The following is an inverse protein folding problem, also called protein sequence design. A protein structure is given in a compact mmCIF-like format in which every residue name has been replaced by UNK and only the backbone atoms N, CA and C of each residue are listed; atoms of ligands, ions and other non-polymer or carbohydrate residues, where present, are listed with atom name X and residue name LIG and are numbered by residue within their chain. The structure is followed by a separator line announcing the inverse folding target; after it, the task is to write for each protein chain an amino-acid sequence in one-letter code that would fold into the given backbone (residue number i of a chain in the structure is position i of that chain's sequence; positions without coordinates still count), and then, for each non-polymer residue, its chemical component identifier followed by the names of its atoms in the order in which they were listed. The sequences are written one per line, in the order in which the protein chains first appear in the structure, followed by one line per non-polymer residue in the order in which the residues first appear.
data_IF_959060984789
#
_entry.id   IF_959060984789
#
_cell.length_a   1.000
_cell.length_b   1.000
_cell.length_c   1.000
_cell.angle_alpha   90.00
_cell.angle_beta   90.00
_cell.angle_gamma   90.00
#
_symmetry.space_group_name_H-M   'P 1'
#
loop_
_entity.id
_entity.type
_entity.pdbx_description
1 polymer ?
#
# COMPACT_ATOMS: atom_id res chain seq x y z
N UNK A 1 -18.12 -23.83 23.45
CA UNK A 1 -17.31 -23.68 22.58
C UNK A 1 -16.83 -22.09 22.52
N UNK A 2 -15.92 -21.70 23.19
CA UNK A 2 -15.49 -20.88 23.07
C UNK A 2 -14.81 -20.67 22.05
N UNK A 3 -15.11 -19.81 21.02
CA UNK A 3 -14.83 -19.17 19.39
C UNK A 3 -13.95 -17.54 20.37
N UNK A 4 -12.58 -18.37 20.08
CA UNK A 4 -11.30 -17.22 20.18
C UNK A 4 -11.62 -16.29 19.12
N UNK A 5 -12.34 -14.92 19.24
CA UNK A 5 -12.21 -13.78 18.09
C UNK A 5 -10.75 -13.71 18.10
N UNK A 6 -10.09 -14.19 16.83
CA UNK A 6 -9.21 -13.94 16.12
C UNK A 6 -8.81 -12.43 16.09
N UNK A 7 -8.12 -11.45 16.21
CA UNK A 7 -7.76 -10.41 16.27
C UNK A 7 -7.66 -10.23 14.33
N UNK A 8 -8.76 -9.95 14.02
CA UNK A 8 -8.94 -9.57 12.48
C UNK A 8 -7.78 -8.77 11.71
N UNK A 9 -6.69 -8.83 12.23
CA UNK A 9 -5.91 -7.70 11.58
C UNK A 9 -4.64 -8.52 11.17
N UNK A 10 -4.98 -9.77 10.27
CA UNK A 10 -3.57 -10.52 10.06
C UNK A 10 -3.95 -12.13 9.48
N UNK A 11 -5.15 -11.98 9.14
CA UNK A 11 -5.48 -13.08 7.91
C UNK A 11 -5.19 -12.72 6.99
N UNK A 12 -4.02 -13.52 6.04
CA UNK A 12 -3.17 -13.84 4.98
C UNK A 12 -4.17 -14.44 4.18
N UNK A 13 -4.80 -14.08 2.88
CA UNK A 13 -5.60 -14.60 1.67
C UNK A 13 -4.87 -15.03 0.72
N UNK A 14 -4.93 -16.27 0.13
CA UNK A 14 -4.50 -16.14 -1.19
C UNK A 14 -5.19 -15.51 -2.05
N UNK A 15 -5.31 -14.31 -2.45
CA UNK A 15 -5.92 -13.65 -3.38
C UNK A 15 -5.18 -13.45 -4.62
N UNK A 16 -4.18 -13.89 -5.19
CA UNK A 16 -3.38 -13.76 -6.21
C UNK A 16 -2.70 -14.74 -6.52
N UNK A 17 -2.17 -14.97 -8.11
CA UNK A 17 -2.31 -16.10 -8.97
C UNK A 17 -0.67 -16.85 -8.30
N UNK A 18 0.43 -15.66 -8.02
CA UNK A 18 1.84 -16.40 -7.12
C UNK A 18 1.97 -15.82 -5.95
N UNK A 19 1.67 -16.79 -4.89
CA UNK A 19 1.44 -16.70 -4.00
C UNK A 19 2.69 -17.10 -3.40
N UNK A 20 3.33 -16.16 -2.79
CA UNK A 20 4.85 -16.93 -1.87
C UNK A 20 5.87 -16.95 -2.98
N UNK A 21 7.11 -17.30 -2.88
CA UNK A 21 8.48 -17.76 -3.43
C UNK A 21 8.33 -19.43 -3.88
N UNK A 22 8.41 -19.83 -5.14
CA UNK A 22 8.29 -21.31 -5.68
C UNK A 22 9.78 -21.89 -4.49
N UNK A 23 9.62 -22.97 -4.25
CA UNK A 23 10.83 -23.62 -3.63
C UNK A 23 12.46 -23.95 -4.47
N UNK A 24 11.34 -23.53 -5.98
CA UNK A 24 12.55 -23.78 -7.16
C UNK A 24 13.39 -22.64 -6.59
N UNK A 25 12.91 -21.95 -6.38
CA UNK A 25 13.41 -19.89 -6.73
C UNK A 25 14.90 -20.29 -5.49
N UNK A 26 15.78 -20.23 -5.39
CA UNK A 26 17.00 -20.61 -4.67
C UNK A 26 17.26 -18.79 -3.80
N UNK A 27 16.05 -18.66 -3.00
CA UNK A 27 15.82 -17.54 -2.29
C UNK A 27 16.20 -17.83 -0.82
N UNK A 28 17.45 -16.57 0.05
CA UNK A 28 17.68 -16.79 1.54
C UNK A 28 16.59 -16.70 2.33
N UNK A 29 16.34 -17.31 3.55
CA UNK A 29 15.72 -17.12 4.18
C UNK A 29 14.92 -16.01 5.01
N UNK A 30 16.00 -14.99 4.50
CA UNK A 30 15.87 -13.87 5.21
C UNK A 30 14.79 -12.70 3.98
N UNK A 31 15.07 -13.09 2.52
CA UNK A 31 14.45 -13.13 1.20
C UNK A 31 13.04 -13.17 1.56
N UNK A 32 12.73 -14.67 1.64
CA UNK A 32 11.39 -15.36 2.24
C UNK A 32 10.56 -13.92 2.88
N UNK A 33 11.18 -13.83 4.65
CA UNK A 33 10.73 -13.13 5.42
C UNK A 33 10.44 -11.87 5.01
N UNK A 34 11.22 -11.63 3.70
CA UNK A 34 11.07 -9.40 3.72
C UNK A 34 10.33 -9.59 2.67
N UNK A 35 10.11 -10.87 2.15
CA UNK A 35 8.59 -10.61 0.83
C UNK A 35 7.12 -10.83 1.90
N UNK A 36 7.45 -11.80 2.79
CA UNK A 36 5.91 -12.49 3.82
C UNK A 36 5.61 -10.56 4.27
N UNK A 37 6.48 -9.74 4.50
CA UNK A 37 6.57 -8.55 5.30
C UNK A 37 5.64 -7.81 4.00
N UNK A 38 5.94 -7.71 3.11
CA UNK A 38 5.84 -6.93 1.96
C UNK A 38 3.86 -6.90 2.10
N UNK A 39 2.97 -7.83 2.01
CA UNK A 39 1.96 -7.75 2.37
C UNK A 39 1.12 -7.36 3.52
N UNK A 40 1.48 -8.00 4.80
CA UNK A 40 1.78 -7.42 5.88
C UNK A 40 1.66 -5.87 6.27
N UNK A 41 2.71 -5.40 5.57
CA UNK A 41 3.17 -3.86 6.00
C UNK A 41 2.32 -3.20 5.04
N UNK A 42 1.73 -3.24 3.92
CA UNK A 42 0.87 -2.94 2.91
C UNK A 42 -0.59 -3.14 3.09
N UNK A 43 -1.16 -4.42 3.65
CA UNK A 43 -2.39 -4.50 5.23
C UNK A 43 -2.63 -3.20 5.60
N UNK A 44 -1.62 -3.05 6.51
CA UNK A 44 -1.34 -1.98 7.61
C UNK A 44 -1.46 -0.38 6.90
N UNK A 45 -0.82 -0.61 5.84
CA UNK A 45 -0.66 0.56 5.25
C UNK A 45 -2.44 1.51 4.63
N UNK A 46 -2.86 0.09 4.34
CA UNK A 46 -4.41 0.51 3.50
C UNK A 46 -5.45 -0.09 4.53
N UNK A 47 -4.93 -0.71 5.61
CA UNK A 47 -6.15 -0.61 6.40
C UNK A 47 -6.86 -1.98 6.60
N UNK A 48 -6.63 -2.89 5.23
CA UNK A 48 -6.95 -3.72 4.52
C UNK A 48 -8.12 -4.76 5.53
N UNK A 49 -9.13 -4.99 5.70
CA UNK A 49 -10.06 -6.14 6.76
C UNK A 49 -10.47 -7.22 5.04
N UNK A 50 -10.95 -7.93 5.74
CA UNK A 50 -12.12 -8.94 4.88
C UNK A 50 -12.61 -8.36 4.24
N UNK A 51 -13.71 -7.76 4.44
CA UNK A 51 -14.90 -7.02 3.56
C UNK A 51 -13.99 -6.28 2.39
N UNK A 52 -12.86 -5.73 2.22
CA UNK A 52 -12.11 -5.17 1.53
C UNK A 52 -11.63 -5.93 -0.17
N UNK A 53 -11.68 -7.53 0.37
CA UNK A 53 -11.24 -8.54 -0.72
C UNK A 53 -12.70 -8.54 -1.40
N UNK A 54 -13.72 -8.00 -0.78
CA UNK A 54 -15.30 -8.71 -2.08
C UNK A 54 -16.24 -7.17 -2.25
N UNK A 55 -15.75 -5.85 -1.30
CA UNK A 55 -16.49 -4.52 -1.88
C UNK A 55 -15.40 -3.55 -2.39
N UNK A 56 -14.08 -3.37 -1.83
CA UNK A 56 -13.63 -1.98 -2.36
C UNK A 56 -12.65 -1.74 -2.38
N UNK A 57 -13.11 -1.95 -4.03
CA UNK A 57 -12.08 -1.85 -5.28
C UNK A 57 -11.17 -0.77 -5.22
N UNK A 58 -11.24 0.32 -4.67
CA UNK A 58 -9.73 1.21 -4.45
C UNK A 58 -8.49 0.82 -3.49
N UNK A 59 -9.14 0.71 -2.18
CA UNK A 59 -8.59 -0.03 -0.95
C UNK A 59 -7.41 -1.09 -1.40
N UNK A 60 -8.49 -1.89 -2.25
CA UNK A 60 -8.09 -3.33 -2.71
C UNK A 60 -6.70 -3.49 -3.33
N UNK A 61 -7.25 -2.63 -5.21
CA UNK A 61 -6.39 -2.24 -5.84
C UNK A 61 -5.14 -1.31 -5.43
N UNK A 62 -5.45 -0.66 -4.46
CA UNK A 62 -4.12 0.16 -3.62
C UNK A 62 -3.18 -1.00 -3.27
N UNK A 63 -3.73 -1.55 -2.40
CA UNK A 63 -2.93 -2.71 -1.74
C UNK A 63 -2.37 -3.45 -2.59
N UNK A 64 -2.81 -4.19 -3.84
CA UNK A 64 -2.31 -5.41 -4.37
C UNK A 64 -1.04 -4.73 -5.01
N UNK A 65 -1.07 -3.35 -5.50
CA UNK A 65 -0.29 -2.43 -6.21
C UNK A 65 0.99 -2.41 -5.22
N UNK A 66 0.94 -2.15 -4.11
CA UNK A 66 1.95 -1.67 -3.04
C UNK A 66 2.46 -2.80 -2.51
N UNK A 67 1.60 -3.67 -2.61
CA UNK A 67 2.34 -5.36 -2.47
C UNK A 67 3.19 -6.02 -3.11
N UNK A 68 2.67 -5.71 -4.31
CA UNK A 68 3.37 -6.32 -5.48
C UNK A 68 4.74 -5.49 -6.23
N UNK A 69 5.14 -4.65 -5.24
CA UNK A 69 5.88 -3.83 -5.97
C UNK A 69 7.32 -3.77 -4.96
N UNK A 70 6.55 -4.04 -3.85
CA UNK A 70 7.52 -4.34 -2.51
C UNK A 70 8.35 -5.71 -2.44
N UNK A 71 6.99 -6.95 -3.00
CA UNK A 71 7.57 -8.28 -3.58
C UNK A 71 8.51 -8.55 -4.41
N UNK A 72 8.10 -7.78 -5.55
CA UNK A 72 9.15 -7.64 -6.52
C UNK A 72 10.27 -7.45 -6.27
N UNK A 73 10.76 -6.39 -5.69
CA UNK A 73 12.10 -5.77 -5.35
C UNK A 73 12.96 -6.37 -4.66
N UNK A 74 11.60 -7.28 -3.71
CA UNK A 74 12.45 -8.03 -2.66
C UNK A 74 12.88 -9.64 -3.08
N UNK A 75 12.00 -10.02 -3.68
CA UNK A 75 12.36 -11.40 -4.87
C UNK A 75 13.34 -11.13 -6.29
N UNK A 76 13.63 -9.83 -6.50
CA UNK A 76 14.70 -9.10 -7.55
C UNK A 76 16.38 -9.60 -7.16
N UNK A 77 16.32 -9.43 -5.84
CA UNK A 77 17.29 -9.73 -4.89
C UNK A 77 18.02 -11.56 -5.59
N UNK A 78 17.18 -12.03 -5.19
CA UNK A 78 17.69 -13.84 -5.64
C UNK A 78 17.14 -14.29 -7.39
N UNK A 79 16.34 -13.51 -7.66
CA UNK A 79 15.89 -14.32 -9.11
C UNK A 79 15.17 -12.80 -9.86
N UNK A 80 15.64 -12.40 -10.91
CA UNK A 80 14.91 -11.21 -11.36
C UNK A 80 13.25 -11.53 -12.31
N UNK A 81 14.12 -12.76 -13.14
CA UNK A 81 13.06 -13.69 -13.62
C UNK A 81 11.68 -14.28 -13.06
N UNK A 82 11.89 -14.26 -12.01
CA UNK A 82 10.86 -14.73 -10.92
C UNK A 82 10.19 -13.41 -10.82
N UNK A 83 10.99 -12.63 -10.34
CA UNK A 83 10.56 -11.01 -9.60
C UNK A 83 9.47 -10.65 -10.79
N UNK A 84 10.30 -10.53 -12.09
CA UNK A 84 9.08 -10.19 -13.49
C UNK A 84 7.86 -10.83 -13.94
N UNK A 85 8.00 -11.65 -13.65
CA UNK A 85 6.37 -13.36 -13.89
C UNK A 85 5.70 -12.95 -12.60
N UNK A 86 6.52 -12.80 -11.21
CA UNK A 86 5.43 -12.36 -10.09
C UNK A 86 4.87 -11.48 -10.33
N UNK A 87 5.09 -9.76 -10.70
CA UNK A 87 4.56 -8.51 -11.28
C UNK A 87 4.03 -8.68 -12.23
N UNK A 88 4.54 -9.36 -13.57
CA UNK A 88 3.26 -9.33 -14.69
C UNK A 88 2.20 -10.14 -14.37
N UNK A 89 2.40 -11.18 -14.00
CA UNK A 89 1.15 -11.88 -13.59
C UNK A 89 0.21 -11.39 -12.46
N UNK A 90 0.79 -11.05 -11.57
CA UNK A 90 -0.19 -10.13 -10.82
C UNK A 90 -1.06 -8.99 -11.62
N UNK A 91 0.03 -7.81 -12.33
CA UNK A 91 -0.97 -6.57 -13.01
C UNK A 91 -2.07 -7.35 -13.96
N UNK A 92 -1.32 -8.55 -14.65
CA UNK A 92 -2.74 -8.55 -15.58
C UNK A 92 -3.63 -9.28 -14.97
N UNK A 93 -3.53 -10.44 -13.95
CA UNK A 93 -4.66 -10.69 -13.24
C UNK A 93 -5.72 -9.98 -12.76
N UNK A 94 -5.46 -8.43 -12.52
CA UNK A 94 -6.37 -7.55 -11.86
C UNK A 94 -6.37 -6.52 -12.36
N UNK A 95 -5.89 -6.70 -13.93
CA UNK A 95 -5.95 -5.64 -14.67
C UNK A 95 -7.35 -4.84 -15.03
N UNK A 96 -8.36 -5.93 -15.62
CA UNK A 96 -9.78 -5.37 -15.34
C UNK A 96 -10.33 -4.97 -14.21
N UNK A 97 -10.46 -5.58 -13.00
CA UNK A 97 -11.01 -5.56 -11.64
C UNK A 97 -10.34 -3.89 -11.13
N UNK A 98 -9.14 -3.60 -11.68
CA UNK A 98 -8.42 -2.85 -10.92
C UNK A 98 -8.79 -1.33 -11.82
N UNK A 99 -9.12 -1.54 -13.13
CA UNK A 99 -8.83 -0.71 -14.18
C UNK A 99 -9.61 0.88 -13.83
N UNK A 100 -9.85 1.16 -13.32
CA UNK A 100 -10.10 2.30 -12.39
C UNK A 100 -8.94 2.90 -11.31
N UNK A 101 -8.34 2.06 -10.91
CA UNK A 101 -7.49 2.29 -10.11
C UNK A 101 -6.08 1.39 -10.85
N UNK A 102 -5.42 2.08 -12.15
CA UNK A 102 -4.71 0.85 -12.17
C UNK A 102 -3.64 1.49 -12.41
N UNK A 103 -2.31 -0.06 -12.30
CA UNK A 103 -1.30 0.11 -12.12
C UNK A 103 -0.36 1.36 -12.10
N UNK A 104 0.47 2.19 -11.40
CA UNK A 104 1.02 3.42 -11.37
C UNK A 104 0.41 4.47 -10.98
N UNK A 105 -1.21 4.18 -11.02
CA UNK A 105 -2.09 5.45 -10.67
C UNK A 105 -1.54 6.01 -9.57
N UNK A 106 -1.18 7.45 -9.78
CA UNK A 106 -0.83 8.53 -8.55
C UNK A 106 -2.02 8.77 -7.48
N UNK A 107 -3.25 8.12 -7.61
CA UNK A 107 -4.14 8.08 -6.81
C UNK A 107 -3.95 6.98 -5.75
N UNK A 108 -3.20 6.33 -5.79
CA UNK A 108 -2.98 5.17 -4.75
C UNK A 108 -1.72 6.02 -3.20
N UNK A 109 -0.73 7.09 -3.89
CA UNK A 109 0.10 7.79 -3.37
C UNK A 109 -0.15 8.43 -2.50
N UNK A 110 -1.78 8.95 -2.60
CA UNK A 110 -2.44 10.14 -1.73
C UNK A 110 -3.44 9.52 -1.04
N UNK A 111 -3.44 8.02 -1.26
CA UNK A 111 -4.68 7.81 0.24
C UNK A 111 -4.14 6.44 1.30
N UNK A 112 -2.71 6.66 1.00
CA UNK A 112 -2.10 5.66 2.18
C UNK A 112 -2.22 6.28 3.23
N UNK A 113 -2.49 5.70 4.20
CA UNK A 113 -2.60 5.91 5.73
C UNK A 113 -1.10 6.48 6.70
N UNK A 114 0.25 6.40 5.90
CA UNK A 114 1.00 6.75 6.02
C UNK A 114 0.83 8.23 5.61
N UNK A 115 0.80 8.57 4.23
CA UNK A 115 0.53 10.12 3.60
C UNK A 115 -0.33 10.74 4.28
N UNK A 116 -1.85 10.40 4.80
CA UNK A 116 -3.07 11.34 5.35
C UNK A 116 -2.06 12.05 6.18
N UNK A 117 -1.24 11.32 7.40
CA UNK A 117 -0.89 12.01 8.75
C UNK A 117 -0.25 13.11 8.02
N UNK A 118 1.10 13.03 7.56
CA UNK A 118 1.87 13.73 7.13
C UNK A 118 1.19 14.65 6.40
N UNK A 119 0.43 14.57 5.17
CA UNK A 119 -0.39 15.58 4.17
C UNK A 119 -1.46 16.88 5.03
N UNK A 120 -1.75 16.09 6.18
CA UNK A 120 -2.88 16.77 6.41
C UNK A 120 -2.20 17.94 7.83
N UNK A 121 -1.04 17.08 8.43
CA UNK A 121 0.31 18.11 9.27
C UNK A 121 0.56 19.62 7.96
N UNK A 122 0.76 19.22 7.09
CA UNK A 122 1.49 19.82 6.17
C UNK A 122 0.47 21.34 5.77
N UNK A 123 -0.77 20.30 5.30
CA UNK A 123 -1.84 21.77 5.00
C UNK A 123 -2.17 22.51 5.93
N UNK A 124 -2.39 22.50 7.31
CA UNK A 124 -2.34 22.87 8.33
C UNK A 124 -1.37 24.18 8.59
N UNK A 125 -0.09 23.55 8.52
CA UNK A 125 1.37 24.56 8.89
C UNK A 125 1.14 25.24 8.00
N UNK A 126 0.95 25.09 6.33
CA UNK A 126 0.63 26.35 5.62
C UNK A 126 -0.65 27.37 5.50
N UNK A 127 -1.69 26.83 6.06
CA UNK A 127 -2.43 27.49 6.39
C UNK A 127 -2.40 28.57 7.45
N UNK A 128 -1.77 28.10 8.59
CA UNK A 128 -1.61 29.07 9.46
C UNK A 128 -0.49 29.85 9.19
N UNK A 129 0.43 29.60 8.39
CA UNK A 129 1.19 30.61 7.76
C UNK A 129 0.77 31.89 7.43
N UNK A 130 0.02 31.33 6.03
CA UNK A 130 -1.18 32.28 5.30
C UNK A 130 -1.61 33.18 6.21
N UNK A 131 -2.55 32.73 7.17
CA UNK A 131 -3.14 33.84 8.26
C UNK A 131 -2.53 34.33 9.18
N UNK A 132 -1.05 34.15 9.17
CA UNK A 132 0.07 35.02 10.06
C UNK A 132 0.90 36.20 9.09
N UNK A 133 0.67 36.08 8.00
CA UNK A 133 0.93 36.72 6.74
C UNK A 133 0.25 37.70 6.67
N UNK A 134 -1.23 37.56 6.01
CA UNK A 134 -1.98 38.31 5.79
C UNK A 134 -2.84 38.96 7.19
N UNK A 135 -2.80 38.67 8.30
CA UNK A 135 -2.83 38.91 9.88
C UNK A 135 -1.73 39.84 10.40
N UNK A 136 -0.55 39.82 10.16
CA UNK A 136 0.89 40.64 9.87
C UNK A 136 0.69 41.77 9.35
N UNK A 137 0.10 41.58 8.14
CA UNK A 137 0.21 42.85 6.54
C UNK A 137 -1.26 44.01 6.81
N UNK A 138 -2.42 42.77 7.64
CA UNK A 138 -3.54 43.87 7.89
C UNK A 138 -3.20 44.59 9.24
N UNK A 139 -2.06 43.98 10.17
CA UNK A 139 -1.93 44.83 11.64
C UNK A 139 -1.25 46.15 11.10
N UNK A 140 -0.67 46.39 10.08
CA UNK A 140 0.79 47.36 10.29
C UNK A 140 0.38 48.22 9.47
N UNK A 141 -1.02 48.08 8.48
CA UNK A 141 -1.76 48.84 7.69
C UNK A 141 -2.55 49.75 8.97
N UNK A 142 -2.78 49.38 9.88
CA UNK A 142 -3.93 49.92 11.22
C UNK A 142 -3.47 50.81 12.08
N UNK A 143 -1.69 50.53 12.10
CA UNK A 143 -0.83 51.70 13.02
C UNK A 143 -0.38 52.41 12.02
#
# INVERSE_FOLDING_TARGET
MNGKYIDDKQQRFQYKPMYGIDQKVNCTKLIRMNFDQCEIQAQNTWDITIDDYFFSEKHFCCFIWTTVDCETQVVNECDEKFGKLLKDSTIDWFRDACHSYAYSSWSCWWLAKKNRRIVIGSCIAVILLIIIVVGGYCVIQYV
#
